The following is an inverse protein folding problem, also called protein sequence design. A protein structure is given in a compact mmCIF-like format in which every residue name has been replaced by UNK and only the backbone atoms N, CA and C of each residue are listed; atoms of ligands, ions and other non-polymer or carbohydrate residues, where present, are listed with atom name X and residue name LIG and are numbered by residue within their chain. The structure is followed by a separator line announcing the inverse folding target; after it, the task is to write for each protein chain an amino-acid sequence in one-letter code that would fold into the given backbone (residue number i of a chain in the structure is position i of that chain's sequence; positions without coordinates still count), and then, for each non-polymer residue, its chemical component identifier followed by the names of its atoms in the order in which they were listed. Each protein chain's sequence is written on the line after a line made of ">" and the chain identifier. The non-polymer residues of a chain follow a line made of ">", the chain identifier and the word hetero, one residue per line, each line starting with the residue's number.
data_IF_432112386333
#
_entry.id   IF_432112386333
#
_cell.length_a   1.000
_cell.length_b   1.000
_cell.length_c   1.000
_cell.angle_alpha   90.00
_cell.angle_beta   90.00
_cell.angle_gamma   90.00
#
_symmetry.space_group_name_H-M   'P 1'
#
loop_
_entity.id
_entity.type
_entity.pdbx_description
1 polymer ?
2 non-polymer ?
3 water ?
#
# COMPACT_ATOMS: atom_id res chain seq x y z
N UNK A 9 -1.67 -16.82 -18.75
CA UNK A 9 -2.45 -16.26 -17.65
C UNK A 9 -1.64 -16.09 -16.36
N UNK A 10 -0.83 -17.09 -16.04
CA UNK A 10 -0.06 -17.02 -14.81
C UNK A 10 1.04 -15.96 -14.89
N UNK A 11 1.56 -15.70 -16.09
CA UNK A 11 2.62 -14.70 -16.24
C UNK A 11 2.13 -13.30 -15.88
N UNK A 12 1.12 -12.74 -16.55
CA UNK A 12 0.66 -11.39 -16.17
C UNK A 12 0.10 -11.36 -14.77
N UNK A 13 -0.46 -12.47 -14.28
CA UNK A 13 -0.98 -12.51 -12.92
C UNK A 13 0.14 -12.36 -11.91
N UNK A 14 1.23 -13.10 -12.11
CA UNK A 14 2.39 -12.97 -11.24
C UNK A 14 2.92 -11.55 -11.27
N UNK A 15 3.05 -10.98 -12.47
CA UNK A 15 3.56 -9.61 -12.55
C UNK A 15 2.61 -8.62 -11.89
N UNK A 16 1.31 -8.80 -12.08
CA UNK A 16 0.35 -7.90 -11.45
C UNK A 16 0.50 -7.93 -9.93
N UNK A 17 0.65 -9.12 -9.36
CA UNK A 17 0.79 -9.21 -7.90
C UNK A 17 2.09 -8.58 -7.43
N UNK A 18 3.19 -8.84 -8.13
CA UNK A 18 4.47 -8.25 -7.73
C UNK A 18 4.42 -6.72 -7.82
N UNK A 19 3.85 -6.20 -8.91
CA UNK A 19 3.77 -4.76 -9.06
C UNK A 19 2.84 -4.15 -8.02
N UNK A 20 1.78 -4.87 -7.65
CA UNK A 20 0.90 -4.38 -6.59
C UNK A 20 1.65 -4.25 -5.27
N UNK A 21 2.48 -5.25 -4.92
CA UNK A 21 3.31 -5.12 -3.73
C UNK A 21 4.25 -3.93 -3.84
N UNK A 22 4.89 -3.77 -5.00
CA UNK A 22 5.79 -2.65 -5.23
C UNK A 22 5.07 -1.32 -5.02
N UNK A 23 3.88 -1.17 -5.61
CA UNK A 23 3.12 0.06 -5.49
C UNK A 23 2.74 0.32 -4.04
N UNK A 24 2.36 -0.72 -3.31
CA UNK A 24 2.07 -0.56 -1.89
C UNK A 24 3.29 -0.05 -1.14
N UNK A 25 4.46 -0.64 -1.41
CA UNK A 25 5.69 -0.18 -0.77
C UNK A 25 5.95 1.31 -1.05
N UNK A 26 5.76 1.73 -2.30
CA UNK A 26 6.00 3.13 -2.61
C UNK A 26 5.01 4.02 -1.87
N UNK A 27 3.74 3.61 -1.81
CA UNK A 27 2.75 4.42 -1.10
C UNK A 27 3.09 4.55 0.37
N UNK A 28 3.53 3.45 0.99
CA UNK A 28 3.96 3.47 2.39
C UNK A 28 5.14 4.42 2.56
N UNK A 29 6.15 4.29 1.70
CA UNK A 29 7.33 5.15 1.83
C UNK A 29 6.98 6.61 1.66
N UNK A 30 6.06 6.92 0.75
CA UNK A 30 5.65 8.32 0.56
C UNK A 30 4.95 8.84 1.82
N UNK A 31 4.08 8.02 2.41
CA UNK A 31 3.43 8.45 3.65
C UNK A 31 4.45 8.68 4.76
N UNK A 32 5.45 7.79 4.86
CA UNK A 32 6.47 7.88 5.91
C UNK A 32 7.33 9.11 5.71
N UNK A 33 7.78 9.35 4.49
CA UNK A 33 8.64 10.50 4.23
C UNK A 33 7.88 11.80 4.43
N UNK A 34 6.60 11.81 4.07
CA UNK A 34 5.79 13.00 4.33
C UNK A 34 5.69 13.28 5.82
N UNK A 35 5.45 12.23 6.62
CA UNK A 35 5.39 12.42 8.07
C UNK A 35 6.72 12.93 8.61
N UNK A 36 7.83 12.37 8.12
CA UNK A 36 9.14 12.82 8.57
C UNK A 36 9.35 14.29 8.25
N UNK A 37 8.97 14.71 7.03
CA UNK A 37 9.22 16.09 6.63
C UNK A 37 8.33 17.08 7.35
N UNK A 38 7.13 16.67 7.75
CA UNK A 38 6.21 17.59 8.39
C UNK A 38 6.36 17.64 9.91
N UNK A 39 7.01 16.65 10.49
CA UNK A 39 7.20 16.62 11.94
C UNK A 39 8.38 17.50 12.34
N UNK A 40 8.21 18.24 13.44
CA UNK A 40 9.31 19.02 13.99
C UNK A 40 10.34 18.16 14.69
N UNK A 41 10.06 16.87 14.88
CA UNK A 41 10.94 15.96 15.60
C UNK A 41 12.03 15.45 14.67
N UNK A 42 13.27 15.89 14.88
CA UNK A 42 14.37 15.40 14.06
C UNK A 42 14.67 13.93 14.30
N UNK A 43 14.24 13.37 15.43
CA UNK A 43 14.56 11.98 15.76
C UNK A 43 13.71 10.97 15.01
N UNK A 44 12.58 11.40 14.42
CA UNK A 44 11.72 10.46 13.71
C UNK A 44 12.49 9.71 12.63
N UNK A 45 13.44 10.39 11.98
CA UNK A 45 14.27 9.75 10.96
C UNK A 45 14.89 8.47 11.53
N UNK A 46 15.55 8.58 12.68
CA UNK A 46 16.18 7.41 13.26
C UNK A 46 15.13 6.41 13.75
N UNK A 47 14.01 6.91 14.27
CA UNK A 47 13.02 6.00 14.85
C UNK A 47 12.37 5.12 13.79
N UNK A 48 12.25 5.62 12.57
CA UNK A 48 11.61 4.88 11.49
C UNK A 48 12.61 4.23 10.54
N UNK A 49 13.90 4.29 10.87
CA UNK A 49 14.92 3.81 9.95
C UNK A 49 14.77 2.32 9.66
N UNK A 50 14.49 1.51 10.70
CA UNK A 50 14.37 0.08 10.47
C UNK A 50 13.19 -0.23 9.55
N UNK A 51 12.04 0.41 9.82
CA UNK A 51 10.87 0.20 8.96
C UNK A 51 11.15 0.65 7.53
N UNK A 52 11.81 1.81 7.37
CA UNK A 52 12.11 2.29 6.02
C UNK A 52 13.03 1.33 5.29
N UNK A 53 14.02 0.79 5.99
CA UNK A 53 14.92 -0.19 5.38
C UNK A 53 14.16 -1.43 4.97
N UNK A 54 13.21 -1.89 5.79
CA UNK A 54 12.42 -3.06 5.44
C UNK A 54 11.58 -2.80 4.19
N UNK A 55 10.99 -1.61 4.09
CA UNK A 55 10.25 -1.28 2.86
C UNK A 55 11.16 -1.34 1.65
N UNK A 56 12.36 -0.75 1.77
CA UNK A 56 13.34 -0.77 0.70
C UNK A 56 13.68 -2.20 0.28
N UNK A 57 13.97 -3.05 1.25
CA UNK A 57 14.37 -4.42 0.94
C UNK A 57 13.23 -5.19 0.29
N UNK A 58 11.99 -4.92 0.72
CA UNK A 58 10.85 -5.56 0.08
C UNK A 58 10.79 -5.21 -1.39
N UNK A 59 10.93 -3.92 -1.71
CA UNK A 59 10.91 -3.53 -3.12
C UNK A 59 12.10 -4.14 -3.88
N UNK A 60 13.27 -4.18 -3.26
CA UNK A 60 14.41 -4.80 -3.95
C UNK A 60 14.12 -6.25 -4.34
N UNK A 61 13.50 -7.00 -3.42
CA UNK A 61 13.16 -8.39 -3.74
C UNK A 61 12.13 -8.45 -4.86
N UNK A 62 11.12 -7.58 -4.83
CA UNK A 62 10.14 -7.56 -5.91
C UNK A 62 10.84 -7.32 -7.24
N UNK A 63 11.75 -6.34 -7.29
CA UNK A 63 12.47 -6.06 -8.52
C UNK A 63 13.22 -7.29 -9.01
N UNK A 64 13.89 -7.99 -8.09
CA UNK A 64 14.65 -9.17 -8.49
C UNK A 64 13.73 -10.21 -9.12
N UNK A 65 12.50 -10.33 -8.62
CA UNK A 65 11.58 -11.32 -9.21
C UNK A 65 10.96 -10.83 -10.52
N UNK A 66 10.66 -9.55 -10.62
CA UNK A 66 9.90 -9.06 -11.77
C UNK A 66 10.78 -8.86 -12.99
N UNK A 67 12.04 -8.48 -12.79
CA UNK A 67 12.91 -8.15 -13.91
C UNK A 67 12.92 -9.21 -15.00
N UNK A 68 13.15 -10.50 -14.70
CA UNK A 68 13.17 -11.50 -15.78
C UNK A 68 11.82 -11.72 -16.42
N UNK A 69 10.72 -11.29 -15.80
CA UNK A 69 9.40 -11.53 -16.36
C UNK A 69 8.94 -10.40 -17.27
N UNK A 70 9.62 -9.26 -17.25
CA UNK A 70 9.26 -8.12 -18.08
C UNK A 70 10.04 -8.29 -19.38
N UNK A 71 9.35 -8.73 -20.43
CA UNK A 71 10.00 -9.09 -21.68
C UNK A 71 9.48 -8.37 -22.91
N UNK A 72 8.33 -7.72 -22.84
CA UNK A 72 7.73 -7.17 -24.04
C UNK A 72 8.00 -5.68 -24.13
N UNK A 73 7.99 -5.12 -25.35
CA UNK A 73 8.46 -3.74 -25.54
C UNK A 73 7.78 -2.69 -24.67
N UNK A 74 6.45 -2.72 -24.55
CA UNK A 74 5.78 -1.66 -23.80
C UNK A 74 6.12 -1.75 -22.31
N UNK A 75 6.02 -2.94 -21.72
CA UNK A 75 6.34 -3.08 -20.30
C UNK A 75 7.81 -2.76 -20.03
N UNK A 76 8.71 -3.17 -20.92
CA UNK A 76 10.12 -2.84 -20.73
C UNK A 76 10.35 -1.34 -20.80
N UNK A 77 9.66 -0.66 -21.73
CA UNK A 77 9.81 0.79 -21.85
C UNK A 77 9.36 1.50 -20.58
N UNK A 78 8.18 1.10 -20.06
CA UNK A 78 7.70 1.70 -18.84
C UNK A 78 8.64 1.40 -17.68
N UNK A 79 9.14 0.17 -17.60
CA UNK A 79 10.04 -0.17 -16.50
C UNK A 79 11.32 0.66 -16.55
N UNK A 80 11.90 0.82 -17.74
CA UNK A 80 13.08 1.68 -17.88
C UNK A 80 12.77 3.08 -17.37
N UNK A 81 11.61 3.63 -17.74
CA UNK A 81 11.27 4.97 -17.27
C UNK A 81 11.12 5.01 -15.75
N UNK A 82 10.49 3.97 -15.19
CA UNK A 82 10.34 3.87 -13.74
C UNK A 82 11.70 3.93 -13.05
N UNK A 83 12.67 3.18 -13.56
CA UNK A 83 13.97 3.16 -12.90
C UNK A 83 14.63 4.53 -12.99
N UNK A 84 14.49 5.19 -14.14
CA UNK A 84 15.02 6.54 -14.29
C UNK A 84 14.45 7.47 -13.22
N UNK A 85 13.13 7.58 -13.15
CA UNK A 85 12.51 8.49 -12.18
C UNK A 85 12.86 8.06 -10.76
N UNK A 86 12.92 6.75 -10.53
CA UNK A 86 13.23 6.24 -9.21
C UNK A 86 14.58 6.76 -8.71
N UNK A 87 15.55 6.94 -9.60
CA UNK A 87 16.81 7.53 -9.15
C UNK A 87 16.58 8.90 -8.51
N UNK A 88 15.79 9.76 -9.17
CA UNK A 88 15.50 11.08 -8.62
C UNK A 88 14.71 10.96 -7.33
N UNK A 89 13.75 10.03 -7.29
CA UNK A 89 12.95 9.82 -6.09
C UNK A 89 13.83 9.46 -4.90
N UNK A 90 14.73 8.49 -5.08
CA UNK A 90 15.59 8.07 -3.98
C UNK A 90 16.48 9.22 -3.54
N UNK A 91 17.07 9.95 -4.48
CA UNK A 91 17.91 11.07 -4.11
C UNK A 91 17.16 12.09 -3.27
N UNK A 92 15.92 12.41 -3.66
CA UNK A 92 15.16 13.43 -2.96
C UNK A 92 14.68 12.93 -1.59
N UNK A 93 14.28 11.66 -1.53
CA UNK A 93 13.91 11.05 -0.26
C UNK A 93 15.05 11.13 0.74
N UNK A 94 16.25 10.71 0.31
CA UNK A 94 17.40 10.75 1.20
C UNK A 94 17.75 12.18 1.58
N UNK A 95 17.60 13.13 0.65
CA UNK A 95 17.85 14.53 0.99
C UNK A 95 16.88 15.01 2.07
N UNK A 96 15.59 14.69 1.92
CA UNK A 96 14.60 15.10 2.92
C UNK A 96 14.98 14.55 4.29
N UNK A 97 15.30 13.24 4.36
CA UNK A 97 15.66 12.66 5.63
C UNK A 97 16.91 13.31 6.22
N UNK A 98 17.90 13.60 5.37
CA UNK A 98 19.13 14.18 5.88
C UNK A 98 18.92 15.59 6.42
N UNK A 99 18.18 16.41 5.68
CA UNK A 99 17.91 17.77 6.14
C UNK A 99 17.12 17.75 7.45
N UNK A 100 16.13 16.86 7.55
CA UNK A 100 15.37 16.77 8.80
C UNK A 100 16.25 16.33 9.96
N UNK A 101 17.09 15.31 9.73
CA UNK A 101 17.98 14.86 10.80
C UNK A 101 18.97 15.95 11.22
N UNK A 102 19.33 16.84 10.31
CA UNK A 102 20.28 17.91 10.58
C UNK A 102 19.61 19.16 11.16
N UNK A 103 18.33 19.09 11.47
CA UNK A 103 17.62 20.23 12.00
C UNK A 103 17.27 21.28 10.97
N UNK A 104 17.43 20.98 9.68
CA UNK A 104 17.09 21.92 8.61
C UNK A 104 15.64 21.72 8.20
N UNK A 105 14.75 22.02 9.15
CA UNK A 105 13.33 21.72 8.96
C UNK A 105 12.76 22.45 7.77
N UNK A 106 13.03 23.75 7.68
CA UNK A 106 12.54 24.55 6.57
C UNK A 106 13.01 23.99 5.24
N UNK A 107 14.31 23.73 5.13
CA UNK A 107 14.86 23.18 3.89
C UNK A 107 14.29 21.80 3.60
N UNK A 108 14.03 21.00 4.64
CA UNK A 108 13.48 19.67 4.42
C UNK A 108 12.06 19.75 3.87
N UNK A 109 11.25 20.68 4.38
CA UNK A 109 9.91 20.86 3.85
C UNK A 109 9.95 21.37 2.42
N UNK A 110 10.79 22.37 2.15
CA UNK A 110 10.95 22.87 0.78
C UNK A 110 11.36 21.75 -0.17
N UNK A 111 12.29 20.88 0.25
CA UNK A 111 12.70 19.78 -0.60
C UNK A 111 11.56 18.79 -0.81
N UNK A 112 10.80 18.51 0.25
CA UNK A 112 9.63 17.64 0.09
C UNK A 112 8.71 18.17 -1.00
N UNK A 113 8.44 19.47 -0.98
CA UNK A 113 7.43 20.03 -1.89
C UNK A 113 7.99 20.15 -3.30
N UNK A 114 9.18 20.71 -3.43
CA UNK A 114 9.72 21.06 -4.74
C UNK A 114 10.39 19.90 -5.46
N UNK A 115 10.88 18.89 -4.73
CA UNK A 115 11.64 17.81 -5.35
C UNK A 115 11.03 16.43 -5.09
N UNK A 116 10.80 16.09 -3.82
CA UNK A 116 10.39 14.72 -3.50
C UNK A 116 8.99 14.42 -4.01
N UNK A 117 8.02 15.30 -3.73
CA UNK A 117 6.64 15.03 -4.15
C UNK A 117 6.54 14.87 -5.67
N UNK A 118 7.10 15.76 -6.49
CA UNK A 118 7.01 15.54 -7.95
C UNK A 118 7.62 14.22 -8.39
N UNK A 119 8.78 13.84 -7.83
CA UNK A 119 9.38 12.55 -8.19
C UNK A 119 8.51 11.39 -7.75
N UNK A 120 7.98 11.45 -6.51
CA UNK A 120 7.11 10.40 -6.03
C UNK A 120 5.86 10.27 -6.90
N UNK A 121 5.29 11.40 -7.31
CA UNK A 121 4.11 11.36 -8.18
C UNK A 121 4.44 10.74 -9.53
N UNK A 122 5.57 11.09 -10.11
CA UNK A 122 5.94 10.46 -11.38
C UNK A 122 6.19 8.97 -11.24
N UNK A 123 6.89 8.60 -10.16
CA UNK A 123 7.13 7.19 -9.84
C UNK A 123 5.82 6.43 -9.74
N UNK A 124 4.87 6.93 -8.95
CA UNK A 124 3.60 6.25 -8.77
C UNK A 124 2.79 6.23 -10.05
N UNK A 125 2.83 7.31 -10.85
CA UNK A 125 2.10 7.30 -12.11
C UNK A 125 2.64 6.23 -13.04
N UNK A 126 3.97 6.13 -13.16
CA UNK A 126 4.53 5.11 -14.05
C UNK A 126 4.30 3.70 -13.52
N UNK A 127 4.39 3.51 -12.21
CA UNK A 127 4.03 2.21 -11.64
C UNK A 127 2.59 1.86 -11.95
N UNK A 128 1.69 2.84 -11.84
CA UNK A 128 0.30 2.58 -12.19
C UNK A 128 0.15 2.19 -13.65
N UNK A 129 0.95 2.80 -14.53
CA UNK A 129 0.87 2.43 -15.94
C UNK A 129 1.35 0.99 -16.17
N UNK A 130 2.45 0.60 -15.52
CA UNK A 130 2.94 -0.78 -15.67
C UNK A 130 1.91 -1.77 -15.12
N UNK A 131 1.35 -1.47 -13.95
CA UNK A 131 0.33 -2.32 -13.38
C UNK A 131 -0.85 -2.44 -14.32
N UNK A 132 -1.30 -1.32 -14.88
CA UNK A 132 -2.44 -1.35 -15.79
C UNK A 132 -2.12 -2.13 -17.06
N UNK A 133 -0.87 -2.12 -17.52
CA UNK A 133 -0.53 -2.98 -18.65
C UNK A 133 -0.81 -4.44 -18.32
N UNK A 134 -0.34 -4.89 -17.15
CA UNK A 134 -0.60 -6.27 -16.77
C UNK A 134 -2.09 -6.53 -16.62
N UNK A 135 -2.80 -5.62 -15.95
CA UNK A 135 -4.22 -5.84 -15.71
C UNK A 135 -5.02 -5.89 -17.01
N UNK A 136 -4.67 -5.05 -17.98
CA UNK A 136 -5.37 -5.06 -19.25
C UNK A 136 -5.13 -6.38 -19.98
N UNK A 137 -3.88 -6.88 -19.94
CA UNK A 137 -3.64 -8.18 -20.58
C UNK A 137 -4.49 -9.27 -19.93
N UNK A 138 -4.53 -9.30 -18.60
CA UNK A 138 -5.31 -10.31 -17.90
C UNK A 138 -6.80 -10.15 -18.18
N UNK A 139 -7.30 -8.91 -18.19
CA UNK A 139 -8.72 -8.69 -18.48
C UNK A 139 -9.06 -9.22 -19.87
N UNK A 140 -8.19 -8.97 -20.86
CA UNK A 140 -8.45 -9.47 -22.20
C UNK A 140 -8.51 -10.98 -22.22
N UNK A 141 -7.56 -11.66 -21.56
CA UNK A 141 -7.57 -13.11 -21.57
C UNK A 141 -8.81 -13.66 -20.86
N UNK A 142 -9.18 -13.09 -19.71
CA UNK A 142 -10.36 -13.55 -19.00
C UNK A 142 -11.62 -13.37 -19.84
N UNK A 143 -11.73 -12.23 -20.54
CA UNK A 143 -12.87 -12.01 -21.41
C UNK A 143 -12.90 -13.02 -22.55
N UNK A 144 -11.74 -13.35 -23.11
CA UNK A 144 -11.69 -14.38 -24.15
C UNK A 144 -12.21 -15.70 -23.60
N UNK A 145 -11.80 -16.05 -22.38
CA UNK A 145 -12.28 -17.28 -21.76
C UNK A 145 -13.80 -17.26 -21.62
N UNK A 146 -14.34 -16.16 -21.11
CA UNK A 146 -15.80 -16.06 -20.96
C UNK A 146 -16.52 -16.17 -22.30
N UNK A 147 -15.92 -15.65 -23.36
CA UNK A 147 -16.50 -15.79 -24.70
C UNK A 147 -16.52 -17.25 -25.13
N UNK A 148 -15.37 -17.92 -25.04
CA UNK A 148 -15.29 -19.32 -25.42
C UNK A 148 -16.29 -20.16 -24.64
N UNK A 149 -16.40 -19.92 -23.32
CA UNK A 149 -17.34 -20.68 -22.51
C UNK A 149 -18.78 -20.30 -22.81
N UNK A 150 -19.02 -19.09 -23.31
CA UNK A 150 -20.36 -18.70 -23.71
C UNK A 150 -20.76 -19.36 -25.02
N UNK A 151 -19.79 -19.81 -25.83
CA UNK A 151 -20.12 -20.65 -26.98
C UNK A 151 -19.55 -22.06 -26.82
N UNK B 8 -16.68 -15.01 -15.12
CA UNK B 8 -16.25 -16.08 -14.23
C UNK B 8 -14.92 -15.74 -13.53
N UNK B 9 -13.82 -15.83 -14.27
CA UNK B 9 -12.51 -15.48 -13.72
C UNK B 9 -12.47 -14.04 -13.23
N UNK B 10 -13.16 -13.13 -13.91
CA UNK B 10 -13.09 -11.73 -13.54
C UNK B 10 -13.65 -11.48 -12.15
N UNK B 11 -14.47 -12.40 -11.61
CA UNK B 11 -14.96 -12.23 -10.24
C UNK B 11 -13.82 -12.26 -9.23
N UNK B 12 -13.10 -13.38 -9.05
CA UNK B 12 -11.96 -13.35 -8.12
C UNK B 12 -10.88 -12.39 -8.56
N UNK B 13 -10.73 -12.12 -9.87
CA UNK B 13 -9.71 -11.15 -10.28
C UNK B 13 -10.04 -9.76 -9.73
N UNK B 14 -11.28 -9.31 -9.92
CA UNK B 14 -11.71 -8.02 -9.40
C UNK B 14 -11.58 -7.95 -7.89
N UNK B 15 -12.05 -8.99 -7.19
CA UNK B 15 -11.96 -8.95 -5.74
C UNK B 15 -10.51 -8.95 -5.27
N UNK B 16 -9.64 -9.70 -5.94
CA UNK B 16 -8.23 -9.66 -5.57
C UNK B 16 -7.67 -8.24 -5.70
N UNK B 17 -8.00 -7.55 -6.79
CA UNK B 17 -7.47 -6.19 -6.96
C UNK B 17 -8.02 -5.25 -5.89
N UNK B 18 -9.32 -5.33 -5.60
CA UNK B 18 -9.90 -4.47 -4.57
C UNK B 18 -9.28 -4.74 -3.20
N UNK B 19 -9.11 -6.01 -2.85
CA UNK B 19 -8.52 -6.35 -1.56
C UNK B 19 -7.07 -5.90 -1.50
N UNK B 20 -6.36 -5.96 -2.63
CA UNK B 20 -4.98 -5.47 -2.67
C UNK B 20 -4.92 -3.97 -2.39
N UNK B 21 -5.84 -3.20 -2.99
CA UNK B 21 -5.92 -1.78 -2.67
C UNK B 21 -6.20 -1.56 -1.19
N UNK B 22 -7.16 -2.32 -0.66
CA UNK B 22 -7.51 -2.21 0.76
C UNK B 22 -6.29 -2.49 1.65
N UNK B 23 -5.58 -3.57 1.35
CA UNK B 23 -4.40 -3.93 2.13
C UNK B 23 -3.35 -2.84 2.07
N UNK B 24 -3.14 -2.27 0.88
CA UNK B 24 -2.21 -1.15 0.75
C UNK B 24 -2.64 0.02 1.61
N UNK B 25 -3.94 0.34 1.59
CA UNK B 25 -4.44 1.44 2.42
C UNK B 25 -4.15 1.20 3.90
N UNK B 26 -4.38 -0.02 4.38
CA UNK B 26 -4.11 -0.29 5.79
C UNK B 26 -2.63 -0.18 6.08
N UNK B 27 -1.77 -0.68 5.19
CA UNK B 27 -0.33 -0.58 5.42
C UNK B 27 0.11 0.87 5.48
N UNK B 28 -0.44 1.71 4.60
CA UNK B 28 -0.13 3.14 4.61
C UNK B 28 -0.57 3.75 5.93
N UNK B 29 -1.81 3.46 6.34
CA UNK B 29 -2.34 4.03 7.57
C UNK B 29 -1.52 3.58 8.77
N UNK B 30 -1.04 2.33 8.77
CA UNK B 30 -0.22 1.84 9.88
C UNK B 30 1.10 2.59 9.92
N UNK B 31 1.73 2.81 8.76
CA UNK B 31 2.99 3.57 8.76
C UNK B 31 2.76 4.99 9.26
N UNK B 32 1.64 5.60 8.85
CA UNK B 32 1.38 6.97 9.25
C UNK B 32 1.08 7.06 10.75
N UNK B 33 0.26 6.15 11.27
CA UNK B 33 -0.03 6.15 12.70
C UNK B 33 1.21 5.85 13.52
N UNK B 34 2.09 4.97 13.03
CA UNK B 34 3.34 4.70 13.71
C UNK B 34 4.21 5.96 13.78
N UNK B 35 4.31 6.69 12.66
CA UNK B 35 5.07 7.93 12.67
C UNK B 35 4.45 8.95 13.62
N UNK B 36 3.13 9.06 13.63
CA UNK B 36 2.46 9.99 14.54
C UNK B 36 2.76 9.61 15.99
N UNK B 37 2.71 8.32 16.31
CA UNK B 37 2.90 7.89 17.69
C UNK B 37 4.34 8.08 18.14
N UNK B 38 5.31 7.97 17.23
CA UNK B 38 6.71 8.08 17.63
C UNK B 38 7.24 9.51 17.57
N UNK B 39 6.55 10.43 16.90
CA UNK B 39 6.98 11.81 16.84
C UNK B 39 6.60 12.56 18.11
N UNK B 40 7.51 13.41 18.59
CA UNK B 40 7.20 14.30 19.70
C UNK B 40 6.34 15.50 19.30
N UNK B 41 6.08 15.68 18.01
CA UNK B 41 5.34 16.83 17.50
C UNK B 41 3.85 16.56 17.65
N UNK B 42 3.19 17.27 18.57
CA UNK B 42 1.76 17.09 18.75
C UNK B 42 0.95 17.55 17.55
N UNK B 43 1.53 18.38 16.67
CA UNK B 43 0.80 18.92 15.54
C UNK B 43 0.78 18.00 14.33
N UNK B 44 1.53 16.89 14.36
CA UNK B 44 1.61 16.05 13.17
C UNK B 44 0.26 15.48 12.79
N UNK B 45 -0.57 15.14 13.78
CA UNK B 45 -1.91 14.61 13.47
C UNK B 45 -2.64 15.56 12.52
N UNK B 46 -2.67 16.85 12.85
CA UNK B 46 -3.40 17.79 12.01
C UNK B 46 -2.70 18.01 10.68
N UNK B 47 -1.36 17.99 10.66
CA UNK B 47 -0.63 18.17 9.41
C UNK B 47 -0.95 17.04 8.42
N UNK B 48 -1.23 15.85 8.93
CA UNK B 48 -1.48 14.68 8.10
C UNK B 48 -2.96 14.35 7.95
N UNK B 49 -3.84 15.22 8.42
CA UNK B 49 -5.26 14.90 8.40
C UNK B 49 -5.77 14.68 6.98
N UNK B 50 -5.33 15.51 6.03
CA UNK B 50 -5.81 15.37 4.66
C UNK B 50 -5.39 14.03 4.05
N UNK B 51 -4.12 13.65 4.27
CA UNK B 51 -3.65 12.36 3.78
C UNK B 51 -4.44 11.22 4.41
N UNK B 52 -4.68 11.30 5.72
CA UNK B 52 -5.43 10.25 6.38
C UNK B 52 -6.84 10.16 5.82
N UNK B 53 -7.45 11.31 5.54
CA UNK B 53 -8.79 11.31 4.96
C UNK B 53 -8.80 10.67 3.58
N UNK B 54 -7.77 10.92 2.78
CA UNK B 54 -7.71 10.27 1.47
C UNK B 54 -7.62 8.76 1.61
N UNK B 55 -6.79 8.28 2.55
CA UNK B 55 -6.71 6.84 2.77
C UNK B 55 -8.06 6.27 3.19
N UNK B 56 -8.72 6.95 4.14
CA UNK B 56 -10.02 6.51 4.62
C UNK B 56 -11.05 6.41 3.49
N UNK B 57 -11.16 7.47 2.69
CA UNK B 57 -12.15 7.47 1.62
C UNK B 57 -11.83 6.44 0.56
N UNK B 58 -10.54 6.21 0.29
CA UNK B 58 -10.17 5.15 -0.65
C UNK B 58 -10.69 3.80 -0.16
N UNK B 59 -10.49 3.50 1.13
CA UNK B 59 -10.99 2.24 1.65
C UNK B 59 -12.52 2.19 1.61
N UNK B 60 -13.21 3.29 1.91
CA UNK B 60 -14.67 3.29 1.82
C UNK B 60 -15.13 2.91 0.41
N UNK B 61 -14.44 3.46 -0.61
CA UNK B 61 -14.77 3.13 -1.99
C UNK B 61 -14.54 1.65 -2.28
N UNK B 62 -13.42 1.12 -1.81
CA UNK B 62 -13.15 -0.30 -2.00
C UNK B 62 -14.25 -1.14 -1.37
N UNK B 63 -14.65 -0.81 -0.13
CA UNK B 63 -15.67 -1.58 0.57
C UNK B 63 -16.98 -1.61 -0.21
N UNK B 64 -17.41 -0.44 -0.69
CA UNK B 64 -18.64 -0.42 -1.46
C UNK B 64 -18.54 -1.26 -2.72
N UNK B 65 -17.35 -1.33 -3.33
CA UNK B 65 -17.24 -2.19 -4.50
C UNK B 65 -17.19 -3.67 -4.15
N UNK B 66 -16.62 -4.02 -2.99
CA UNK B 66 -16.43 -5.43 -2.66
C UNK B 66 -17.75 -6.07 -2.25
N UNK B 67 -18.58 -5.32 -1.49
CA UNK B 67 -19.81 -5.89 -0.94
C UNK B 67 -20.69 -6.60 -1.96
N UNK B 68 -21.04 -5.99 -3.10
CA UNK B 68 -21.94 -6.67 -4.05
C UNK B 68 -21.32 -7.88 -4.72
N UNK B 69 -19.99 -8.04 -4.65
CA UNK B 69 -19.26 -9.12 -5.30
C UNK B 69 -19.06 -10.34 -4.41
N UNK B 70 -19.49 -10.27 -3.15
CA UNK B 70 -19.30 -11.38 -2.21
C UNK B 70 -20.30 -12.48 -2.52
N UNK B 71 -19.80 -13.66 -2.90
CA UNK B 71 -20.65 -14.76 -3.33
C UNK B 71 -20.56 -16.02 -2.48
N UNK B 72 -19.53 -16.17 -1.64
CA UNK B 72 -19.32 -17.41 -0.89
C UNK B 72 -19.55 -17.21 0.62
N UNK B 73 -20.05 -18.23 1.32
CA UNK B 73 -20.17 -18.10 2.79
C UNK B 73 -18.84 -17.81 3.47
N UNK B 74 -17.75 -18.43 2.99
CA UNK B 74 -16.44 -18.20 3.58
C UNK B 74 -16.02 -16.73 3.44
N UNK B 75 -16.27 -16.14 2.27
CA UNK B 75 -15.96 -14.73 2.08
C UNK B 75 -16.75 -13.87 3.04
N UNK B 76 -18.04 -14.17 3.20
CA UNK B 76 -18.87 -13.37 4.08
C UNK B 76 -18.42 -13.48 5.53
N UNK B 77 -18.03 -14.68 5.97
CA UNK B 77 -17.58 -14.82 7.35
C UNK B 77 -16.29 -14.04 7.58
N UNK B 78 -15.34 -14.15 6.65
CA UNK B 78 -14.10 -13.40 6.79
C UNK B 78 -14.37 -11.90 6.79
N UNK B 79 -15.24 -11.44 5.90
CA UNK B 79 -15.53 -10.02 5.83
C UNK B 79 -16.21 -9.53 7.11
N UNK B 80 -17.14 -10.33 7.66
CA UNK B 80 -17.74 -9.98 8.94
C UNK B 80 -16.67 -9.77 10.00
N UNK B 81 -15.71 -10.71 10.08
CA UNK B 81 -14.65 -10.57 11.07
C UNK B 81 -13.80 -9.34 10.79
N UNK B 82 -13.50 -9.07 9.51
CA UNK B 82 -12.73 -7.88 9.17
C UNK B 82 -13.43 -6.63 9.66
N UNK B 83 -14.75 -6.52 9.45
CA UNK B 83 -15.41 -5.29 9.84
C UNK B 83 -15.42 -5.12 11.37
N UNK B 84 -15.54 -6.22 12.11
CA UNK B 84 -15.45 -6.10 13.57
C UNK B 84 -14.06 -5.65 14.01
N UNK B 85 -13.03 -6.38 13.57
CA UNK B 85 -11.66 -6.02 13.93
C UNK B 85 -11.37 -4.59 13.51
N UNK B 86 -11.89 -4.19 12.34
CA UNK B 86 -11.70 -2.84 11.86
C UNK B 86 -12.28 -1.83 12.83
N UNK B 87 -13.45 -2.13 13.42
CA UNK B 87 -13.96 -1.22 14.44
C UNK B 87 -12.96 -1.04 15.58
N UNK B 88 -12.37 -2.15 16.06
CA UNK B 88 -11.39 -2.02 17.14
C UNK B 88 -10.17 -1.21 16.70
N UNK B 89 -9.72 -1.47 15.48
CA UNK B 89 -8.58 -0.77 14.92
C UNK B 89 -8.85 0.73 14.83
N UNK B 90 -10.02 1.12 14.32
CA UNK B 90 -10.35 2.53 14.18
C UNK B 90 -10.38 3.19 15.55
N UNK B 91 -11.01 2.55 16.52
CA UNK B 91 -11.07 3.14 17.86
C UNK B 91 -9.68 3.38 18.42
N UNK B 92 -8.77 2.40 18.26
CA UNK B 92 -7.43 2.57 18.82
C UNK B 92 -6.60 3.59 18.04
N UNK B 93 -6.72 3.59 16.71
CA UNK B 93 -6.07 4.60 15.89
C UNK B 93 -6.49 6.01 16.33
N UNK B 94 -7.80 6.22 16.46
CA UNK B 94 -8.29 7.52 16.87
C UNK B 94 -7.81 7.87 18.27
N UNK B 95 -7.74 6.89 19.16
CA UNK B 95 -7.25 7.17 20.52
C UNK B 95 -5.79 7.60 20.49
N UNK B 96 -4.96 6.90 19.72
CA UNK B 96 -3.55 7.28 19.59
C UNK B 96 -3.43 8.70 19.07
N UNK B 97 -4.19 9.02 18.00
CA UNK B 97 -4.13 10.38 17.45
C UNK B 97 -4.58 11.42 18.47
N UNK B 98 -5.64 11.13 19.21
CA UNK B 98 -6.14 12.07 20.22
C UNK B 98 -5.09 12.31 21.30
N UNK B 99 -4.48 11.24 21.79
CA UNK B 99 -3.50 11.36 22.86
C UNK B 99 -2.26 12.11 22.40
N UNK B 100 -1.78 11.81 21.18
CA UNK B 100 -0.62 12.53 20.67
C UNK B 100 -0.94 14.00 20.47
N UNK B 101 -2.14 14.30 19.95
CA UNK B 101 -2.53 15.69 19.77
C UNK B 101 -2.60 16.43 21.09
N UNK B 102 -2.91 15.72 22.18
CA UNK B 102 -2.97 16.32 23.50
C UNK B 102 -1.64 16.29 24.24
N UNK B 103 -0.57 15.83 23.58
CA UNK B 103 0.73 15.76 24.22
C UNK B 103 0.90 14.62 25.19
N UNK B 104 -0.03 13.66 25.22
CA UNK B 104 0.03 12.53 26.14
C UNK B 104 0.82 11.39 25.51
N UNK B 105 2.13 11.63 25.37
CA UNK B 105 3.00 10.69 24.65
C UNK B 105 3.01 9.32 25.29
N UNK B 106 3.12 9.26 26.62
CA UNK B 106 3.22 7.97 27.30
C UNK B 106 1.95 7.15 27.09
N UNK B 107 0.78 7.74 27.36
CA UNK B 107 -0.46 7.01 27.17
C UNK B 107 -0.65 6.64 25.70
N UNK B 108 -0.20 7.51 24.78
CA UNK B 108 -0.27 7.17 23.36
C UNK B 108 0.56 5.92 23.06
N UNK B 109 1.73 5.79 23.69
CA UNK B 109 2.55 4.59 23.52
C UNK B 109 1.84 3.36 24.07
N UNK B 110 1.31 3.48 25.29
CA UNK B 110 0.58 2.36 25.88
C UNK B 110 -0.56 1.91 24.96
N UNK B 111 -1.27 2.87 24.36
CA UNK B 111 -2.37 2.54 23.46
C UNK B 111 -1.88 1.90 22.16
N UNK B 112 -0.81 2.45 21.58
CA UNK B 112 -0.23 1.87 20.38
C UNK B 112 0.11 0.40 20.60
N UNK B 113 0.75 0.10 21.74
CA UNK B 113 1.26 -1.24 21.98
C UNK B 113 0.14 -2.20 22.39
N UNK B 114 -0.71 -1.78 23.33
CA UNK B 114 -1.70 -2.69 23.88
C UNK B 114 -2.93 -2.85 23.00
N UNK B 115 -3.25 -1.84 22.19
CA UNK B 115 -4.49 -1.83 21.44
C UNK B 115 -4.30 -1.72 19.95
N UNK B 116 -3.56 -0.72 19.47
CA UNK B 116 -3.51 -0.46 18.04
C UNK B 116 -2.76 -1.55 17.30
N UNK B 117 -1.56 -1.91 17.77
CA UNK B 117 -0.75 -2.90 17.06
C UNK B 117 -1.49 -4.23 16.92
N UNK B 118 -2.02 -4.83 17.98
CA UNK B 118 -2.76 -6.09 17.80
C UNK B 118 -3.95 -5.97 16.87
N UNK B 119 -4.68 -4.85 16.93
CA UNK B 119 -5.82 -4.67 16.04
C UNK B 119 -5.37 -4.59 14.59
N UNK B 120 -4.34 -3.79 14.31
CA UNK B 120 -3.83 -3.68 12.94
C UNK B 120 -3.33 -5.01 12.43
N UNK B 121 -2.63 -5.76 13.29
CA UNK B 121 -2.14 -7.07 12.89
C UNK B 121 -3.28 -8.02 12.57
N UNK B 122 -4.33 -8.04 13.39
CA UNK B 122 -5.47 -8.91 13.08
C UNK B 122 -6.18 -8.49 11.82
N UNK B 123 -6.36 -7.18 11.64
CA UNK B 123 -6.93 -6.60 10.42
C UNK B 123 -6.16 -7.08 9.19
N UNK B 124 -4.83 -6.92 9.21
CA UNK B 124 -4.01 -7.32 8.06
C UNK B 124 -4.05 -8.82 7.85
N UNK B 125 -4.07 -9.60 8.94
CA UNK B 125 -4.13 -11.05 8.80
C UNK B 125 -5.42 -11.49 8.11
N UNK B 126 -6.54 -10.90 8.51
CA UNK B 126 -7.82 -11.27 7.90
C UNK B 126 -7.90 -10.81 6.44
N UNK B 127 -7.39 -9.61 6.16
CA UNK B 127 -7.32 -9.17 4.78
C UNK B 127 -6.48 -10.13 3.95
N UNK B 128 -5.37 -10.60 4.52
CA UNK B 128 -4.56 -11.59 3.84
C UNK B 128 -5.31 -12.89 3.59
N UNK B 129 -6.14 -13.32 4.55
CA UNK B 129 -6.91 -14.54 4.33
C UNK B 129 -7.92 -14.37 3.19
N UNK B 130 -8.63 -13.24 3.18
CA UNK B 130 -9.59 -13.00 2.09
C UNK B 130 -8.88 -12.90 0.74
N UNK B 131 -7.74 -12.21 0.72
CA UNK B 131 -6.95 -12.10 -0.49
C UNK B 131 -6.50 -13.48 -0.98
N UNK B 132 -5.98 -14.30 -0.07
CA UNK B 132 -5.54 -15.64 -0.46
C UNK B 132 -6.68 -16.48 -0.96
N UNK B 133 -7.89 -16.27 -0.43
CA UNK B 133 -9.05 -16.97 -0.94
C UNK B 133 -9.27 -16.64 -2.41
N UNK B 134 -9.25 -15.34 -2.73
CA UNK B 134 -9.40 -14.94 -4.13
C UNK B 134 -8.26 -15.49 -4.98
N UNK B 135 -7.03 -15.36 -4.49
CA UNK B 135 -5.87 -15.80 -5.28
C UNK B 135 -5.92 -17.29 -5.54
N UNK B 136 -6.35 -18.07 -4.56
CA UNK B 136 -6.44 -19.52 -4.77
C UNK B 136 -7.50 -19.85 -5.81
N UNK B 137 -8.67 -19.21 -5.73
CA UNK B 137 -9.69 -19.48 -6.73
C UNK B 137 -9.17 -19.12 -8.13
N UNK B 138 -8.57 -17.94 -8.26
CA UNK B 138 -8.09 -17.48 -9.55
C UNK B 138 -6.95 -18.36 -10.07
N UNK B 139 -6.01 -18.74 -9.21
CA UNK B 139 -4.92 -19.61 -9.64
C UNK B 139 -5.47 -20.93 -10.15
N UNK B 140 -6.47 -21.50 -9.47
CA UNK B 140 -7.03 -22.76 -9.93
C UNK B 140 -7.65 -22.60 -11.32
N UNK B 141 -8.46 -21.55 -11.51
CA UNK B 141 -9.08 -21.36 -12.82
C UNK B 141 -8.05 -21.12 -13.90
N UNK B 142 -7.04 -20.29 -13.62
CA UNK B 142 -6.01 -20.01 -14.62
C UNK B 142 -5.26 -21.28 -15.01
N UNK B 143 -4.94 -22.12 -14.02
CA UNK B 143 -4.26 -23.36 -14.33
C UNK B 143 -5.12 -24.26 -15.21
N UNK B 144 -6.43 -24.30 -14.94
CA UNK B 144 -7.32 -25.09 -15.79
C UNK B 144 -7.34 -24.56 -17.21
N UNK B 145 -7.48 -23.23 -17.36
CA UNK B 145 -7.55 -22.63 -18.69
C UNK B 145 -6.28 -22.92 -19.48
N UNK B 146 -5.12 -22.77 -18.84
CA UNK B 146 -3.87 -23.02 -19.54
C UNK B 146 -3.72 -24.49 -19.90
N UNK B 147 -3.84 -25.37 -18.91
CA UNK B 147 -3.66 -26.80 -19.17
C UNK B 147 -4.74 -27.33 -20.10
N UNK B 148 -6.00 -27.09 -19.78
CA UNK B 148 -7.11 -27.55 -20.60
C UNK B 148 -7.19 -26.71 -21.86
N UNK B 149 -6.16 -26.80 -22.69
CA UNK B 149 -6.13 -26.12 -23.98
C UNK B 149 -4.83 -26.42 -24.73
X LIG C 1 11.63 1.87 -3.39
X LIG C 1 12.68 1.32 -2.93
X LIG C 1 11.70 2.50 -4.48
X LIG C 1 10.31 1.77 -2.65
X LIG C 1 10.38 0.77 -1.67
X LIG C 1 9.95 3.10 -2.01
X LIG C 1 10.94 3.48 -0.90
X LIG C 1 11.21 4.70 -0.68
X LIG C 1 11.49 2.58 -0.21
X LIG C 1 9.61 1.53 -3.28
X LIG C 1 9.66 0.34 -1.64
X LIG C 1 9.95 3.80 -2.69
X LIG C 1 9.06 3.04 -1.62
X LIG D 1 -9.60 1.84 6.88
X LIG D 1 -9.90 0.86 7.62
X LIG D 1 -10.42 2.78 6.71
X LIG D 1 -8.25 1.88 6.18
X LIG D 1 -8.23 2.90 5.22
X LIG D 1 -7.13 2.12 7.20
X LIG D 1 -7.20 3.53 7.77
X LIG D 1 -7.67 4.49 7.09
X LIG D 1 -6.78 3.75 8.94
X LIG D 1 -8.09 1.02 5.74
X LIG D 1 -7.58 2.79 4.69
X LIG D 1 -7.23 1.48 7.93
X LIG D 1 -6.27 1.99 6.78
#
# INVERSE_FOLDING_TARGET
>A
MHHHHHHMMQEPLTKERLISDWNSNVSVAVARTTAIAKSSDASLVQFLAADAAATTKSTANVLKQIEPLITQPAEREILDKIMQVRKTYIASRDKVSQLKADGMAEEAESTLINSYVPAAQGYLKLLGELLNLQRASLDAKAAEVEQIESSSRT
>B
MHHHHHHMMQEPLTKERLISDWNSNVSVAVARTTAIAKSSDASLVQFLAADAAATTKSTANVLKQIEPLITQPAEREILDKIMQVRKTYIASRDKVSQLKADGMAEEAESTLINSYVPAAQGYLKLLGELLNLQRASLDAKAAEVEQIESSSRT
>C hetero
1 LMR C1 O1A O1B C2 O2 C3 C4 O4A O4B H2 HO2 H3 H3A
>D hetero
1 LMR C1 O1A O1B C2 O2 C3 C4 O4A O4B H2 HO2 H3 H3A
#
